data_IF_978054035958
#
_entry.id   IF_978054035958
#
_cell.length_a   1.000
_cell.length_b   1.000
_cell.length_c   1.000
_cell.angle_alpha   90.00
_cell.angle_beta   90.00
_cell.angle_gamma   90.00
#
_symmetry.space_group_name_H-M   'P 1'
#
loop_
_entity.id
_entity.type
_entity.pdbx_description
1 polymer ?
#
# COMPACT_ATOMS: atom_id res chain seq x y z
N UNK A 1 -32.00 0.38 -3.26
CA UNK A 1 -30.78 0.23 -3.50
C UNK A 1 -30.17 -0.54 -3.09
N UNK A 2 -29.13 -0.46 -4.35
CA UNK A 2 -28.31 -2.15 -4.48
C UNK A 2 -27.58 -2.67 -3.48
N UNK A 3 -27.67 -4.10 -3.07
CA UNK A 3 -26.61 -4.24 -2.15
C UNK A 3 -25.31 -4.02 -2.69
N UNK A 4 -24.66 -3.45 -1.76
CA UNK A 4 -23.09 -2.77 -1.88
C UNK A 4 -22.46 -4.05 -2.34
N UNK A 5 -21.84 -4.08 -3.29
CA UNK A 5 -20.89 -5.40 -3.91
C UNK A 5 -20.18 -5.80 -2.57
N UNK A 6 -19.94 -7.26 -2.23
CA UNK A 6 -18.82 -7.37 -1.61
C UNK A 6 -17.63 -6.81 -1.96
N UNK A 7 -16.50 -6.17 -1.47
CA UNK A 7 -15.17 -5.81 -1.88
C UNK A 7 -14.67 -7.11 -2.58
N UNK A 8 -14.83 -7.03 -3.67
CA UNK A 8 -13.81 -8.39 -3.96
C UNK A 8 -12.40 -8.44 -3.90
N UNK A 9 -12.50 -8.98 -2.30
CA UNK A 9 -10.56 -9.14 -1.87
C UNK A 9 -10.40 -10.45 -2.94
N UNK A 10 -9.83 -10.15 -3.85
CA UNK A 10 -8.71 -11.08 -4.46
C UNK A 10 -8.15 -11.98 -4.09
N UNK A 11 -8.60 -13.15 -3.67
CA UNK A 11 -7.63 -13.84 -2.58
C UNK A 11 -6.52 -14.44 -3.56
N UNK A 12 -5.45 -13.47 -2.84
CA UNK A 12 -3.46 -14.17 -3.14
C UNK A 12 -3.42 -14.87 -2.58
N UNK A 13 -3.11 -16.02 -2.90
CA UNK A 13 -2.55 -17.20 -2.27
C UNK A 13 -0.22 -16.74 -3.25
N UNK A 14 0.34 -16.90 -2.04
CA UNK A 14 1.88 -16.79 -2.35
C UNK A 14 2.33 -18.30 -2.28
N UNK A 15 2.97 -19.14 -3.09
CA UNK A 15 3.19 -20.45 -2.79
C UNK A 15 4.82 -20.17 -2.56
N UNK A 16 5.35 -21.30 -1.45
CA UNK A 16 6.30 -21.06 -1.47
C UNK A 16 7.25 -22.50 -2.05
N UNK A 17 8.42 -22.42 -2.95
CA UNK A 17 8.90 -23.56 -3.75
C UNK A 17 9.49 -24.83 -2.77
N UNK A 18 10.46 -23.81 -1.76
CA UNK A 18 11.20 -24.97 -0.70
C UNK A 18 10.12 -24.69 0.54
N UNK A 19 10.93 -25.45 1.68
CA UNK A 19 10.38 -26.42 2.81
C UNK A 19 10.35 -24.31 3.75
N UNK A 20 9.61 -24.06 4.35
CA UNK A 20 9.62 -22.56 4.96
C UNK A 20 8.96 -22.83 6.46
N UNK A 21 9.40 -22.03 7.32
CA UNK A 21 8.61 -22.13 8.70
C UNK A 21 7.47 -21.23 8.83
N UNK A 22 6.38 -21.96 10.05
CA UNK A 22 5.17 -21.41 10.15
C UNK A 22 5.46 -19.63 10.09
N UNK A 23 6.46 -19.58 10.75
CA UNK A 23 6.54 -17.12 11.04
C UNK A 23 6.65 -17.12 9.82
N UNK A 24 7.60 -17.64 9.16
CA UNK A 24 8.15 -17.47 8.01
C UNK A 24 6.97 -17.02 7.20
N UNK A 25 6.12 -18.22 6.84
CA UNK A 25 4.73 -18.30 5.56
C UNK A 25 3.85 -16.85 6.49
N UNK A 26 3.21 -17.01 7.47
CA UNK A 26 2.30 -15.64 8.22
C UNK A 26 3.29 -14.06 8.15
N UNK A 27 4.08 -14.02 7.84
CA UNK A 27 4.94 -12.64 8.34
C UNK A 27 4.87 -12.33 6.55
N UNK A 28 5.15 -13.47 5.65
CA UNK A 28 5.23 -13.10 4.00
C UNK A 28 3.26 -12.66 4.40
N UNK A 29 3.07 -13.62 4.26
CA UNK A 29 1.11 -13.12 4.21
C UNK A 29 0.72 -11.86 4.87
N UNK A 30 1.23 -11.62 6.32
CA UNK A 30 0.76 -10.42 6.78
C UNK A 30 1.65 -8.87 5.64
N UNK A 31 3.36 -9.09 5.33
CA UNK A 31 3.91 -8.19 4.38
C UNK A 31 2.61 -8.03 2.93
N UNK A 32 2.71 -9.51 2.07
CA UNK A 32 1.36 -9.13 0.89
C UNK A 32 0.55 -8.45 1.36
N UNK A 33 -0.59 -8.74 2.76
CA UNK A 33 -1.85 -8.24 2.82
C UNK A 33 -1.55 -6.61 3.13
N UNK A 34 -0.44 -6.40 3.79
CA UNK A 34 -0.43 -4.91 3.77
C UNK A 34 0.31 -4.15 2.76
N UNK A 35 0.99 -4.75 1.77
CA UNK A 35 0.83 -3.95 0.14
C UNK A 35 0.01 -3.88 -0.14
N UNK A 36 -0.83 -1.95 -0.02
CA UNK A 36 -1.40 -1.73 -0.07
C UNK A 36 -1.55 -0.89 -1.34
N UNK A 37 -2.09 -1.03 -2.98
CA UNK A 37 -2.39 0.35 -3.70
C UNK A 37 -3.03 1.14 -3.25
N UNK A 38 -2.21 2.64 -2.66
CA UNK A 38 -3.17 3.73 -2.88
C UNK A 38 -3.44 4.57 -3.97
N UNK A 39 -5.06 5.24 -4.06
CA UNK A 39 -5.46 5.56 -4.85
C UNK A 39 -5.75 6.58 -4.90
N UNK A 40 -5.25 7.86 -5.88
CA UNK A 40 -6.23 9.41 -5.17
C UNK A 40 -6.46 10.08 -6.49
N UNK A 41 -7.21 11.29 -6.62
CA UNK A 41 -7.00 11.92 -7.98
C UNK A 41 -6.44 13.30 -7.78
N UNK A 42 -5.75 13.68 -6.93
CA UNK A 42 -4.79 14.46 -6.52
C UNK A 42 -3.01 13.98 -7.42
N UNK A 43 -3.19 14.73 -8.91
CA UNK A 43 -1.99 14.35 -9.16
C UNK A 43 -0.86 14.78 -8.85
N UNK A 44 -0.96 16.00 -7.84
CA UNK A 44 0.04 17.01 -7.42
C UNK A 44 0.69 15.57 -6.14
N UNK A 45 -0.19 15.56 -5.60
CA UNK A 45 0.05 14.71 -4.34
C UNK A 45 0.86 13.34 -4.53
N UNK A 46 -0.15 12.56 -5.80
CA UNK A 46 0.49 11.45 -6.59
C UNK A 46 2.26 11.65 -6.91
N UNK A 47 2.17 12.51 -7.41
CA UNK A 47 3.45 12.99 -8.14
C UNK A 47 4.65 13.27 -6.88
N UNK A 48 4.12 14.03 -5.88
CA UNK A 48 5.08 14.26 -5.03
C UNK A 48 5.38 13.05 -4.04
N UNK A 49 4.27 12.26 -3.51
CA UNK A 49 4.89 10.88 -3.06
C UNK A 49 5.56 9.91 -3.99
N UNK A 50 5.84 9.70 -5.12
CA UNK A 50 6.58 8.91 -5.85
C UNK A 50 7.39 9.70 -6.28
N UNK A 51 8.40 11.27 -5.49
CA UNK A 51 9.60 12.04 -5.54
C UNK A 51 9.68 12.54 -6.98
N UNK A 52 8.29 12.19 -8.17
CA UNK A 52 8.63 13.16 -9.51
C UNK A 52 8.48 14.61 -9.22
N UNK A 53 7.85 15.18 -8.21
CA UNK A 53 7.73 16.96 -7.71
C UNK A 53 8.46 16.73 -6.55
N UNK A 54 9.10 17.81 -6.35
CA UNK A 54 9.54 18.75 -4.97
C UNK A 54 9.09 19.36 -4.35
N UNK A 55 8.55 18.65 -3.35
CA UNK A 55 7.64 19.21 -2.52
C UNK A 55 8.44 20.54 -1.47
N UNK A 56 8.13 22.02 -2.06
CA UNK A 56 8.60 23.35 -1.51
C UNK A 56 7.90 23.38 -0.36
N UNK A 57 6.31 23.56 0.17
CA UNK A 57 5.96 24.28 0.91
C UNK A 57 6.25 23.86 2.44
N UNK A 58 6.71 24.17 3.50
CA UNK A 58 7.22 24.22 4.66
C UNK A 58 5.69 23.27 5.40
N UNK A 59 5.05 23.95 5.28
CA UNK A 59 4.20 23.53 5.69
C UNK A 59 3.42 21.67 5.82
N UNK A 60 3.70 21.29 4.55
CA UNK A 60 3.62 20.00 3.85
C UNK A 60 4.64 19.42 4.51
N UNK A 61 5.42 19.67 4.66
CA UNK A 61 6.79 18.50 5.09
C UNK A 61 6.87 17.39 6.17
N UNK A 62 5.79 17.73 7.08
CA UNK A 62 5.61 16.72 8.23
C UNK A 62 4.58 15.90 7.66
N UNK A 63 3.59 16.04 6.78
CA UNK A 63 2.53 15.20 6.10
C UNK A 63 3.33 14.75 5.33
N UNK A 64 4.06 15.02 4.47
CA UNK A 64 4.67 14.15 3.15
C UNK A 64 5.49 13.09 3.73
N UNK A 65 6.34 13.64 4.97
CA UNK A 65 7.43 12.36 6.18
C UNK A 65 6.40 11.22 6.66
N UNK A 66 4.89 11.76 7.22
CA UNK A 66 4.08 11.07 7.61
C UNK A 66 3.84 9.91 7.11
N UNK A 67 3.37 10.07 5.59
CA UNK A 67 2.57 9.11 4.44
C UNK A 67 3.80 8.58 3.80
N UNK A 68 4.88 8.46 3.89
CA UNK A 68 6.04 7.82 3.52
C UNK A 68 6.84 6.92 4.31
N UNK A 69 6.17 6.38 5.84
CA UNK A 69 6.67 5.66 6.65
C UNK A 69 5.89 4.52 6.54
#
# INVERSE_FOLDING_TARGET
MAPAEPLLCEYAAHYFPEPTTNNIAEYDGLIHGLHLTIFGDSQLVLRQMQGVYHLRHPGLRELYRSARV
#
